data_IF_517833419242
#
_entry.id   IF_517833419242
#
_cell.length_a   1.000
_cell.length_b   1.000
_cell.length_c   1.000
_cell.angle_alpha   90.00
_cell.angle_beta   90.00
_cell.angle_gamma   90.00
#
_symmetry.space_group_name_H-M   'P 1'
#
loop_
_entity.id
_entity.type
_entity.pdbx_description
1 polymer ?
#
# COMPACT_ATOMS: atom_id res chain seq x y z
N UNK A 1 4.08 -65.12 4.05
CA UNK A 1 4.67 -63.91 3.76
C UNK A 1 3.89 -62.71 3.80
N UNK A 2 4.33 -61.69 4.78
CA UNK A 2 3.99 -60.75 5.01
C UNK A 2 4.63 -59.33 4.49
N UNK A 3 4.04 -58.47 3.83
CA UNK A 3 5.17 -57.41 3.05
C UNK A 3 4.31 -56.17 4.49
N UNK A 4 6.24 -55.63 5.03
CA UNK A 4 6.14 -54.80 5.67
C UNK A 4 6.08 -53.68 5.17
N UNK A 5 4.71 -52.30 4.96
CA UNK A 5 5.03 -51.27 4.39
C UNK A 5 5.61 -50.57 5.13
N UNK A 6 6.76 -50.11 4.57
CA UNK A 6 7.67 -49.33 5.08
C UNK A 6 7.12 -47.98 5.14
N UNK A 7 6.61 -47.06 6.29
CA UNK A 7 5.94 -45.76 6.11
C UNK A 7 6.85 -45.15 5.54
N UNK A 8 6.78 -43.80 5.05
CA UNK A 8 7.46 -42.92 3.84
C UNK A 8 8.41 -42.03 5.08
N UNK A 9 9.26 -41.36 4.83
CA UNK A 9 9.83 -40.08 5.75
C UNK A 9 9.12 -38.88 5.82
N UNK A 10 9.43 -38.50 7.27
CA UNK A 10 8.35 -37.65 7.33
C UNK A 10 8.61 -36.18 6.39
N UNK A 11 7.92 -35.71 5.31
CA UNK A 11 7.96 -34.61 5.22
C UNK A 11 8.95 -33.32 5.70
N UNK A 12 9.67 -32.96 4.96
CA UNK A 12 10.54 -31.86 6.04
C UNK A 12 9.58 -30.92 6.31
N UNK A 13 10.15 -30.69 7.58
CA UNK A 13 9.53 -30.16 8.57
C UNK A 13 8.38 -28.64 8.33
N UNK A 14 7.25 -28.88 8.40
CA UNK A 14 6.33 -27.23 8.14
C UNK A 14 7.00 -26.31 9.20
N UNK A 15 7.35 -25.14 8.29
CA UNK A 15 7.51 -23.87 9.42
C UNK A 15 6.31 -23.68 9.21
N UNK A 16 6.26 -23.38 10.64
CA UNK A 16 4.83 -22.56 11.38
C UNK A 16 5.39 -21.23 11.08
N UNK A 17 4.29 -20.57 10.31
CA UNK A 17 4.40 -19.38 10.20
C UNK A 17 2.93 -18.37 11.39
N UNK A 18 3.39 -17.01 11.74
CA UNK A 18 2.05 -16.45 12.70
C UNK A 18 1.91 -15.52 11.58
N UNK A 19 0.71 -14.91 11.06
CA UNK A 19 0.24 -13.70 10.67
C UNK A 19 -0.01 -12.48 11.29
N UNK A 20 0.48 -11.29 11.03
CA UNK A 20 0.82 -9.95 11.56
C UNK A 20 0.23 -9.31 10.99
N UNK A 21 -0.34 -8.12 11.75
CA UNK A 21 -0.60 -6.83 10.95
C UNK A 21 0.14 -6.00 11.45
N UNK A 22 0.47 -4.80 11.08
CA UNK A 22 1.65 -3.62 10.73
C UNK A 22 0.62 -2.93 10.30
N UNK A 23 0.15 -1.48 11.68
CA UNK A 23 -0.91 -0.45 11.84
C UNK A 23 -0.09 0.77 11.73
N UNK A 24 -0.28 1.91 10.85
CA UNK A 24 0.30 2.66 11.45
C UNK A 24 -0.70 3.96 12.36
N UNK A 25 -0.59 4.44 13.13
CA UNK A 25 -1.00 5.63 14.02
C UNK A 25 -0.24 7.16 13.90
N UNK A 26 -0.94 7.77 12.88
CA UNK A 26 -0.33 9.39 12.48
C UNK A 26 0.18 9.81 13.58
N UNK A 27 -1.23 10.58 14.53
CA UNK A 27 -1.09 11.69 15.27
C UNK A 27 0.01 10.82 16.74
N UNK A 28 -0.09 9.79 17.23
CA UNK A 28 1.22 9.22 17.64
C UNK A 28 2.36 9.04 17.30
N UNK A 29 2.73 8.97 16.09
CA UNK A 29 3.74 8.68 15.28
C UNK A 29 4.86 7.55 15.39
N UNK A 30 3.59 6.38 15.41
CA UNK A 30 3.93 5.27 16.08
C UNK A 30 3.22 3.93 14.86
N UNK A 31 4.21 2.73 15.19
CA UNK A 31 3.52 1.54 14.59
C UNK A 31 3.18 0.77 15.58
N UNK A 32 2.20 -0.17 15.27
CA UNK A 32 1.59 -1.09 15.87
C UNK A 32 1.85 -2.85 15.07
N UNK A 33 2.45 -3.04 15.59
CA UNK A 33 1.93 -4.93 15.06
C UNK A 33 1.18 -5.59 16.17
N UNK A 34 0.06 -6.45 15.48
CA UNK A 34 -0.57 -7.38 16.31
C UNK A 34 -1.05 -8.94 15.53
N UNK A 35 -2.30 -9.03 15.89
CA UNK A 35 -2.53 -10.41 15.14
C UNK A 35 -3.85 -9.75 14.37
N UNK A 36 -4.39 -11.20 13.34
CA UNK A 36 -5.32 -10.70 12.53
C UNK A 36 -6.59 -10.42 12.99
N UNK A 37 -7.08 -10.62 14.05
CA UNK A 37 -8.08 -10.66 15.08
C UNK A 37 -7.73 -9.12 16.14
N UNK A 38 -6.67 -8.53 16.39
CA UNK A 38 -6.24 -7.50 16.93
C UNK A 38 -5.73 -8.06 18.37
N UNK A 39 -5.96 -9.18 18.61
CA UNK A 39 -4.66 -9.00 20.10
C UNK A 39 -3.23 -9.15 19.72
N UNK A 40 -2.50 -9.69 20.72
CA UNK A 40 -1.04 -9.30 20.63
C UNK A 40 -0.65 -7.94 20.29
N UNK A 41 -1.89 -6.69 20.60
CA UNK A 41 -1.26 -5.27 20.11
C UNK A 41 0.14 -5.03 20.78
N UNK A 42 1.24 -4.98 19.92
CA UNK A 42 2.51 -3.71 20.37
C UNK A 42 3.39 -3.07 19.57
N UNK A 43 3.30 -1.94 20.16
CA UNK A 43 3.72 -0.75 19.87
C UNK A 43 5.66 -1.38 19.25
N UNK A 44 6.00 -1.17 18.45
CA UNK A 44 7.13 -1.18 17.78
C UNK A 44 8.05 -0.72 17.40
N UNK A 45 7.03 0.57 17.27
CA UNK A 45 8.75 1.66 16.65
C UNK A 45 7.08 3.21 16.73
N UNK A 46 7.70 4.41 17.37
CA UNK A 46 7.40 5.59 18.18
C UNK A 46 8.36 6.61 17.59
N UNK A 47 7.92 7.90 17.26
CA UNK A 47 8.30 9.13 16.80
C UNK A 47 8.42 8.99 15.29
N UNK A 48 7.49 8.15 14.84
CA UNK A 48 7.84 8.65 13.00
C UNK A 48 6.97 10.11 13.15
N UNK A 49 7.58 10.71 12.05
CA UNK A 49 7.33 11.81 11.53
C UNK A 49 5.64 11.69 10.61
N UNK A 50 4.79 11.66 11.40
CA UNK A 50 3.41 11.64 10.10
C UNK A 50 3.31 10.20 9.32
N UNK A 51 3.06 9.49 10.01
CA UNK A 51 3.65 7.83 8.59
C UNK A 51 2.75 7.84 8.30
N UNK A 52 2.55 7.44 7.22
CA UNK A 52 1.20 7.06 5.70
C UNK A 52 0.99 6.13 5.07
N UNK A 53 1.95 5.09 4.54
CA UNK A 53 2.31 4.06 3.54
C UNK A 53 3.10 2.90 4.59
N UNK A 54 3.27 1.97 4.83
CA UNK A 54 4.05 0.84 5.50
C UNK A 54 3.86 -0.30 4.41
N UNK A 55 4.89 -0.77 4.25
CA UNK A 55 5.48 -2.74 3.58
C UNK A 55 6.36 -3.52 4.33
N UNK A 56 6.07 -4.31 4.65
CA UNK A 56 6.86 -5.37 5.25
C UNK A 56 7.70 -6.45 4.29
N UNK A 57 8.83 -6.31 4.35
CA UNK A 57 9.92 -7.75 3.76
C UNK A 57 10.05 -8.58 4.88
N UNK A 58 9.05 -9.66 4.32
CA UNK A 58 9.47 -10.82 5.23
C UNK A 58 10.41 -11.77 5.04
N UNK A 59 11.28 -11.26 3.90
CA UNK A 59 12.49 -12.53 3.62
C UNK A 59 13.72 -11.91 4.11
N UNK A 60 13.98 -10.82 4.49
CA UNK A 60 14.75 -9.98 5.17
C UNK A 60 14.47 -9.40 6.60
N UNK A 61 13.14 -9.73 7.04
CA UNK A 61 12.64 -9.34 8.41
C UNK A 61 13.09 -7.52 8.42
N UNK A 62 12.14 -7.19 7.47
CA UNK A 62 12.20 -5.67 7.28
C UNK A 62 10.72 -5.01 7.12
N UNK A 63 10.54 -3.72 7.99
CA UNK A 63 9.25 -2.68 7.70
C UNK A 63 9.66 -1.99 6.71
N UNK A 64 9.07 -1.12 6.12
CA UNK A 64 9.35 -0.01 5.71
C UNK A 64 8.38 0.99 5.35
N UNK A 65 8.38 2.23 6.05
CA UNK A 65 7.40 2.95 5.90
C UNK A 65 7.48 4.41 5.34
N UNK A 66 7.21 5.28 5.21
CA UNK A 66 6.82 6.44 4.28
C UNK A 66 6.77 7.97 5.63
N UNK A 67 7.43 8.81 5.97
CA UNK A 67 7.11 9.75 6.83
C UNK A 67 6.42 11.13 6.11
N UNK A 68 5.42 11.69 6.11
CA UNK A 68 4.81 12.57 5.37
C UNK A 68 5.71 13.50 4.95
N UNK A 69 6.42 14.01 6.15
CA UNK A 69 6.80 15.13 6.48
C UNK A 69 6.22 16.40 6.45
N UNK A 70 6.02 17.85 6.63
CA UNK A 70 5.48 18.61 6.63
C UNK A 70 4.88 18.90 4.90
N UNK A 71 3.27 18.87 4.60
CA UNK A 71 3.19 19.20 2.91
C UNK A 71 3.49 20.68 2.20
N UNK A 72 3.92 21.62 3.07
CA UNK A 72 4.23 22.30 2.15
C UNK A 72 5.92 22.56 2.25
N UNK A 73 7.04 21.93 2.80
CA UNK A 73 8.05 21.37 3.16
C UNK A 73 8.62 20.26 2.21
N UNK A 74 9.48 20.36 1.10
CA UNK A 74 10.04 18.87 0.74
C UNK A 74 11.13 17.86 1.54
N UNK A 75 9.90 17.80 2.59
CA UNK A 75 11.47 17.25 4.42
C UNK A 75 10.43 16.22 4.46
N UNK A 76 9.64 14.97 3.61
CA UNK A 76 9.39 13.89 3.67
C UNK A 76 10.67 12.81 3.48
N UNK A 77 10.28 11.85 4.05
CA UNK A 77 11.55 10.54 3.97
C UNK A 77 10.72 9.32 4.22
N UNK A 78 11.83 8.31 4.26
CA UNK A 78 11.42 6.68 4.26
C UNK A 78 12.45 6.32 5.55
N UNK A 79 12.04 5.23 6.21
CA UNK A 79 12.93 4.83 7.24
C UNK A 79 11.77 3.25 6.83
N UNK A 80 12.94 2.56 7.41
CA UNK A 80 12.92 0.93 7.88
C UNK A 80 13.52 0.42 8.85
N UNK A 81 13.03 -0.41 9.69
CA UNK A 81 13.64 -1.50 11.05
C UNK A 81 13.31 -2.22 10.60
N UNK A 82 13.83 -3.34 11.88
CA UNK A 82 13.35 -4.75 11.82
C UNK A 82 12.00 -5.18 12.73
N UNK A 83 12.00 -6.43 11.98
CA UNK A 83 9.89 -6.77 12.37
C UNK A 83 9.70 -6.32 14.07
N UNK A 84 10.87 -6.29 14.86
CA UNK A 84 10.73 -5.68 16.35
C UNK A 84 10.50 -4.56 16.69
N UNK A 85 10.95 -3.76 15.62
CA UNK A 85 10.97 -1.94 15.74
C UNK A 85 12.44 -1.85 15.76
N UNK A 86 13.36 -2.74 16.03
CA UNK A 86 14.80 -2.46 16.06
C UNK A 86 16.12 -2.02 14.82
N UNK A 87 16.89 -1.67 14.91
CA UNK A 87 17.63 -1.34 13.73
C UNK A 87 16.79 -0.44 12.98
N UNK A 88 16.43 0.81 13.41
CA UNK A 88 15.66 2.02 12.68
C UNK A 88 16.67 2.69 11.85
N UNK A 89 16.80 2.75 10.58
CA UNK A 89 17.38 3.86 10.01
C UNK A 89 16.58 4.57 8.78
N UNK A 90 16.88 5.65 8.18
CA UNK A 90 16.41 6.49 7.49
C UNK A 90 17.23 6.17 6.40
N UNK A 91 16.39 5.38 5.26
CA UNK A 91 16.88 4.92 4.18
C UNK A 91 16.70 6.03 3.08
N UNK A 92 15.92 6.65 2.82
CA UNK A 92 15.25 7.84 1.58
C UNK A 92 15.53 9.31 2.79
N UNK A 93 16.50 10.13 2.82
CA UNK A 93 16.44 10.95 3.44
C UNK A 93 15.42 12.48 3.21
N UNK A 94 15.46 13.22 4.01
CA UNK A 94 14.35 15.02 3.48
C UNK A 94 15.38 15.24 2.33
N UNK A 95 13.88 16.02 1.42
CA UNK A 95 14.79 17.14 0.27
C UNK A 95 14.94 15.58 -1.30
N UNK A 96 14.73 14.09 -0.81
CA UNK A 96 14.64 13.12 -1.67
C UNK A 96 13.00 12.66 -2.34
N UNK A 97 12.30 12.93 -1.55
CA UNK A 97 10.95 12.62 -1.46
C UNK A 97 10.03 13.90 -0.98
N UNK A 98 9.20 14.91 -1.12
CA UNK A 98 8.58 16.29 -0.29
C UNK A 98 7.58 15.50 0.34
N UNK A 99 6.34 14.55 0.26
CA UNK A 99 5.39 14.11 1.23
C UNK A 99 5.07 12.99 0.55
N UNK A 100 5.41 11.54 0.98
CA UNK A 100 5.63 10.53 0.30
C UNK A 100 4.33 9.77 1.33
N UNK A 101 3.58 8.66 0.38
CA UNK A 101 2.51 7.89 0.66
C UNK A 101 2.48 6.57 0.54
N UNK A 102 1.54 6.01 -0.32
CA UNK A 102 1.81 4.33 0.11
C UNK A 102 3.09 4.08 -0.52
N UNK A 103 3.58 3.32 -0.20
CA UNK A 103 5.26 2.49 -0.74
C UNK A 103 4.55 0.87 -0.52
N UNK A 104 5.19 0.39 -1.65
CA UNK A 104 5.18 -1.19 -1.63
C UNK A 104 6.34 -1.90 -1.87
N UNK A 105 6.63 -3.00 -1.90
CA UNK A 105 7.94 -4.05 -2.40
C UNK A 105 7.46 -4.69 -3.26
N UNK A 106 8.78 -4.40 -4.56
CA UNK A 106 8.63 -5.75 -5.60
C UNK A 106 10.21 -6.64 -4.82
N UNK A 107 9.68 -7.53 -3.76
CA UNK A 107 10.75 -8.53 -3.95
C UNK A 107 11.83 -9.13 -4.80
N UNK A 108 11.19 -9.16 -6.10
CA UNK A 108 11.58 -9.69 -7.25
C UNK A 108 12.43 -8.71 -7.77
N UNK A 109 12.03 -7.62 -8.09
CA UNK A 109 13.32 -6.71 -8.24
C UNK A 109 14.05 -5.74 -7.61
N UNK A 110 13.61 -6.38 -6.32
CA UNK A 110 14.50 -5.47 -5.29
C UNK A 110 14.54 -4.33 -5.16
N UNK A 111 13.67 -3.49 -5.43
CA UNK A 111 12.69 -2.10 -4.95
C UNK A 111 11.72 -2.07 -4.72
N UNK A 112 12.01 -0.76 -4.15
CA UNK A 112 10.80 -0.02 -3.14
C UNK A 112 10.31 1.13 -3.98
N UNK A 113 8.61 1.04 -4.35
CA UNK A 113 8.17 1.89 -4.96
C UNK A 113 7.12 3.02 -4.38
N UNK A 114 7.13 4.31 -4.08
CA UNK A 114 5.97 4.77 -3.36
C UNK A 114 5.63 6.02 -4.62
N UNK A 115 4.22 6.60 -3.45
CA UNK A 115 3.48 7.80 -4.66
C UNK A 115 4.62 9.17 -3.65
N UNK A 116 4.40 9.65 -3.94
CA UNK A 116 4.97 11.44 -3.64
C UNK A 116 3.68 12.55 -4.00
N UNK A 117 2.88 13.11 -2.88
CA UNK A 117 1.29 13.12 -3.06
C UNK A 117 2.24 15.22 -3.57
N UNK A 118 2.14 15.99 -2.84
CA UNK A 118 2.96 17.66 -3.35
C UNK A 118 4.51 17.35 -4.09
N UNK A 119 4.75 16.46 -3.85
CA UNK A 119 6.28 16.41 -5.34
C UNK A 119 5.58 15.52 -6.73
N UNK A 120 4.30 15.42 -6.70
CA UNK A 120 3.03 15.18 -7.76
C UNK A 120 4.10 13.73 -8.34
N UNK A 121 4.83 12.54 -7.86
CA UNK A 121 5.40 11.53 -8.67
C UNK A 121 5.28 10.48 -8.26
N UNK A 122 5.60 9.14 -9.07
CA UNK A 122 5.93 7.81 -8.79
C UNK A 122 6.80 7.65 -8.39
N UNK A 123 7.76 7.18 -7.49
CA UNK A 123 9.31 6.85 -7.45
C UNK A 123 9.03 5.29 -7.43
N UNK A 124 10.70 5.52 -7.26
CA UNK A 124 11.25 3.51 -6.91
C UNK A 124 13.17 4.01 -6.21
N UNK A 125 13.18 3.21 -5.43
CA UNK A 125 14.69 2.95 -5.29
C UNK A 125 15.66 1.37 -4.93
N UNK A 126 16.64 1.55 -4.58
CA UNK A 126 16.78 -0.03 -4.09
C UNK A 126 16.37 0.10 -2.61
N UNK A 127 16.33 -1.31 -1.98
CA UNK A 127 15.36 -1.39 -0.61
C UNK A 127 16.51 -0.45 0.60
N UNK A 128 17.45 -0.52 -0.10
CA UNK A 128 18.51 0.53 1.15
C UNK A 128 18.30 1.73 1.03
N UNK A 129 17.18 2.28 -0.20
CA UNK A 129 17.12 4.00 -0.77
C UNK A 129 18.71 4.52 -1.09
N UNK A 130 19.13 3.69 -2.41
CA UNK A 130 20.00 3.76 -3.26
C UNK A 130 19.13 4.04 -4.30
N UNK A 131 19.87 4.88 -5.79
CA UNK A 131 19.34 4.88 -7.15
C UNK A 131 17.82 5.16 -6.75
N UNK A 132 17.38 6.46 -6.45
CA UNK A 132 15.91 6.58 -6.28
C UNK A 132 15.89 7.23 -7.84
N UNK A 133 14.75 6.61 -8.53
CA UNK A 133 14.32 7.29 -9.76
C UNK A 133 12.85 7.44 -9.57
N UNK A 134 12.43 9.08 -10.13
CA UNK A 134 10.93 8.97 -10.88
C UNK A 134 10.84 8.10 -11.98
N UNK A 135 9.67 7.70 -11.65
CA UNK A 135 8.77 7.04 -13.03
C UNK A 135 7.98 7.51 -13.65
N UNK A 136 6.92 8.30 -13.32
CA UNK A 136 5.98 9.39 -13.41
C UNK A 136 6.09 10.77 -12.29
N UNK A 137 6.45 11.57 -13.64
CA UNK A 137 6.38 13.09 -12.83
C UNK A 137 5.01 13.63 -13.80
N UNK A 138 3.91 13.97 -12.73
CA UNK A 138 2.24 14.65 -12.98
C UNK A 138 2.67 16.20 -13.40
N UNK A 139 3.13 16.44 -12.58
CA UNK A 139 3.58 18.62 -12.59
C UNK A 139 5.16 18.79 -11.82
N UNK A 140 5.04 19.92 -12.03
CA UNK A 140 6.21 20.36 -11.31
C UNK A 140 5.87 21.90 -10.52
N UNK A 141 6.96 22.42 -9.26
CA UNK A 141 6.21 23.92 -9.05
C UNK A 141 4.86 24.10 -8.35
N UNK A 142 5.26 25.18 -7.42
CA UNK A 142 3.98 25.64 -6.75
C UNK A 142 2.86 26.04 -7.30
N UNK A 143 2.86 25.87 -8.57
CA UNK A 143 1.71 26.04 -9.39
C UNK A 143 0.13 24.67 -9.45
N UNK A 144 1.30 23.71 -10.00
CA UNK A 144 1.23 22.45 -10.48
C UNK A 144 0.59 21.81 -9.15
N UNK A 145 1.27 22.07 -7.85
CA UNK A 145 1.32 21.26 -6.61
C UNK A 145 0.33 21.93 -5.67
N UNK A 146 -0.80 22.54 -6.52
CA UNK A 146 -2.28 23.01 -5.55
C UNK A 146 -3.16 22.38 -6.61
N UNK A 147 -2.54 21.69 -7.92
CA UNK A 147 -3.59 21.12 -8.39
C UNK A 147 -3.90 19.79 -7.83
N UNK A 148 -4.80 19.12 -6.94
CA UNK A 148 -5.03 18.03 -6.35
C UNK A 148 -5.32 16.96 -7.48
N UNK A 149 -5.58 17.11 -8.42
CA UNK A 149 -5.59 16.07 -9.39
C UNK A 149 -4.56 15.57 -9.98
N UNK A 150 -3.02 15.72 -9.57
CA UNK A 150 -2.11 15.70 -10.08
C UNK A 150 -1.05 15.05 -9.09
N UNK A 151 -1.84 15.04 -7.45
CA UNK A 151 -1.67 14.07 -6.34
C UNK A 151 -1.48 12.82 -6.22
N UNK A 152 -0.49 12.16 -6.34
CA UNK A 152 0.05 10.45 -6.42
C UNK A 152 -0.16 10.00 -4.83
N UNK A 153 -1.43 9.07 -4.74
CA UNK A 153 -1.49 8.69 -3.26
C UNK A 153 -0.45 7.21 -3.39
N UNK A 154 -1.81 6.60 -4.14
CA UNK A 154 -1.98 4.85 -3.68
C UNK A 154 -0.63 4.32 -5.15
N UNK A 155 -0.42 3.39 -5.00
CA UNK A 155 0.19 2.21 -6.11
C UNK A 155 0.15 1.27 -6.17
N UNK A 156 0.16 0.11 -6.90
CA UNK A 156 0.49 -1.06 -7.17
C UNK A 156 1.27 -1.45 -8.18
N UNK A 157 1.81 -2.77 -8.23
CA UNK A 157 2.89 -3.38 -9.78
C UNK A 157 2.20 -4.38 -9.90
N UNK A 158 2.57 -4.85 -11.20
CA UNK A 158 1.97 -6.48 -11.71
C UNK A 158 3.27 -6.35 -12.64
N UNK A 159 4.18 -7.38 -11.56
CA UNK A 159 5.69 -7.50 -12.21
C UNK A 159 6.01 -8.18 -13.03
N UNK A 160 4.58 -9.68 -13.51
CA UNK A 160 4.39 -10.49 -14.48
C UNK A 160 4.64 -9.66 -15.90
N UNK A 161 3.52 -8.59 -15.90
CA UNK A 161 3.28 -7.96 -17.06
C UNK A 161 4.27 -6.66 -17.12
N UNK A 162 4.73 -6.23 -16.52
CA UNK A 162 5.51 -5.26 -16.43
C UNK A 162 4.93 -3.81 -16.46
N UNK A 163 3.71 -3.64 -15.44
CA UNK A 163 2.88 -2.69 -15.53
C UNK A 163 2.99 -1.79 -13.78
N UNK A 164 2.30 -0.46 -14.25
CA UNK A 164 2.23 0.15 -12.55
C UNK A 164 1.51 0.64 -12.89
N UNK A 165 0.29 0.32 -11.47
CA UNK A 165 -0.84 1.41 -11.25
C UNK A 165 -0.55 2.45 -10.06
N UNK A 166 -1.28 3.86 -10.36
CA UNK A 166 -1.73 4.73 -9.43
C UNK A 166 -2.80 5.31 -9.10
N UNK A 167 -3.22 5.94 -8.09
CA UNK A 167 -4.45 6.93 -8.08
C UNK A 167 -3.37 8.38 -8.42
N UNK A 168 -4.40 9.04 -8.53
CA UNK A 168 -4.41 10.48 -8.49
C UNK A 168 -5.46 11.41 -7.81
N UNK A 169 -5.49 11.42 -6.16
CA UNK A 169 -6.65 11.79 -5.66
C UNK A 169 -8.33 12.59 -6.42
N UNK A 170 -7.44 13.67 -6.51
CA UNK A 170 -8.35 14.50 -6.92
C UNK A 170 -8.82 15.84 -5.95
N UNK A 171 -9.17 16.67 -5.85
CA UNK A 171 -10.37 17.51 -4.54
C UNK A 171 -11.14 16.68 -4.26
N UNK A 172 -11.73 16.33 -2.47
CA UNK A 172 -12.37 15.78 -1.84
C UNK A 172 -13.71 15.76 -2.62
N UNK A 173 -14.53 14.49 -2.54
CA UNK A 173 -15.80 14.59 -2.86
C UNK A 173 -16.11 15.19 -4.64
N UNK A 174 -14.88 15.29 -4.96
CA UNK A 174 -15.02 16.07 -6.68
C UNK A 174 -15.81 15.39 -7.72
N UNK A 175 -15.41 14.12 -7.28
CA UNK A 175 -15.40 12.77 -8.78
C UNK A 175 -14.04 13.14 -9.82
N UNK A 176 -13.00 13.80 -9.33
CA UNK A 176 -12.36 14.32 -10.07
C UNK A 176 -11.00 13.39 -10.08
N UNK A 177 -10.81 12.22 -9.33
CA UNK A 177 -9.95 10.92 -8.87
C UNK A 177 -9.76 10.36 -10.23
N UNK A 178 -8.54 9.64 -10.16
CA UNK A 178 -8.59 8.67 -11.25
C UNK A 178 -7.01 7.65 -10.97
N UNK A 179 -7.60 6.48 -11.54
CA UNK A 179 -6.48 5.59 -11.30
C UNK A 179 -5.72 5.57 -12.69
N UNK A 180 -4.41 5.26 -12.84
CA UNK A 180 -3.71 5.24 -14.24
C UNK A 180 -3.13 4.03 -13.88
N UNK A 181 -2.44 3.87 -15.58
CA UNK A 181 -1.66 2.72 -15.88
C UNK A 181 -0.47 3.47 -16.42
N UNK A 182 0.62 2.52 -16.66
CA UNK A 182 1.69 2.69 -17.69
C UNK A 182 2.61 1.04 -17.37
N UNK A 183 3.60 1.56 -18.26
CA UNK A 183 4.35 0.60 -18.53
C UNK A 183 5.30 0.71 -17.08
N UNK A 184 6.19 -0.40 -16.53
CA UNK A 184 6.83 -0.49 -15.62
C UNK A 184 8.15 0.19 -15.96
N UNK A 185 8.84 0.22 -16.76
CA UNK A 185 9.82 0.90 -16.98
C UNK A 185 9.43 2.39 -18.18
N UNK A 186 10.19 3.37 -17.96
CA UNK A 186 10.13 4.28 -19.09
C UNK A 186 10.47 3.95 -20.72
N UNK A 187 9.29 4.15 -21.71
CA UNK A 187 9.45 3.76 -22.94
C UNK A 187 11.01 4.39 -23.86
N UNK A 188 12.04 3.99 -24.17
CA UNK A 188 13.24 4.54 -24.59
C UNK A 188 13.16 5.66 -24.87
N UNK A 189 13.88 6.84 -25.09
CA UNK A 189 13.97 7.59 -25.42
C UNK A 189 12.71 8.82 -25.08
N UNK A 190 12.07 8.45 -23.50
CA UNK A 190 11.37 9.24 -22.88
C UNK A 190 11.69 9.63 -21.23
N UNK A 191 10.75 10.58 -20.74
CA UNK A 191 11.32 10.71 -19.48
C UNK A 191 10.14 10.28 -18.71
N UNK A 192 10.06 10.68 -17.27
CA UNK A 192 8.87 10.57 -16.53
C UNK A 192 7.99 11.56 -16.67
N UNK A 193 8.51 13.19 -17.38
CA UNK A 193 7.24 14.03 -17.29
C UNK A 193 6.57 13.68 -18.87
N UNK A 194 7.33 12.92 -19.74
CA UNK A 194 6.84 12.95 -21.28
C UNK A 194 6.85 11.87 -21.53
N UNK A 195 6.74 10.68 -21.05
CA UNK A 195 6.18 9.54 -21.20
C UNK A 195 4.78 9.29 -22.13
N UNK A 196 4.75 8.63 -23.40
CA UNK A 196 3.72 8.60 -24.19
C UNK A 196 2.65 7.31 -23.68
N UNK A 197 3.09 6.48 -22.74
CA UNK A 197 2.34 5.20 -22.25
C UNK A 197 1.77 5.07 -21.52
N UNK A 198 1.09 6.50 -20.37
CA UNK A 198 0.28 6.45 -19.42
C UNK A 198 -1.06 6.55 -19.73
N UNK A 199 -1.92 5.75 -19.36
CA UNK A 199 -3.50 5.74 -19.55
C UNK A 199 -4.22 5.48 -18.49
N UNK A 200 -5.53 6.31 -18.82
CA UNK A 200 -6.12 6.82 -17.54
C UNK A 200 -7.30 5.41 -17.47
N UNK A 201 -6.44 4.26 -16.44
CA UNK A 201 -7.63 3.14 -15.94
C UNK A 201 -9.06 3.36 -15.73
N UNK A 202 -9.21 3.88 -14.21
CA UNK A 202 -10.33 4.56 -14.13
C UNK A 202 -10.45 5.94 -13.87
N UNK A 203 -11.31 6.58 -14.21
CA UNK A 203 -11.91 8.16 -13.87
C UNK A 203 -13.28 8.12 -13.16
N UNK A 204 -13.72 9.68 -12.94
CA UNK A 204 -14.67 10.11 -11.98
C UNK A 204 -14.79 9.29 -10.57
N UNK A 205 -13.58 8.95 -10.29
CA UNK A 205 -13.98 8.19 -8.66
C UNK A 205 -13.78 9.38 -8.26
N UNK A 206 -14.78 9.03 -7.08
CA UNK A 206 -14.57 10.29 -5.88
C UNK A 206 -13.11 10.67 -5.16
N UNK A 207 -12.42 10.17 -4.57
CA UNK A 207 -10.66 10.55 -4.10
C UNK A 207 -10.50 8.97 -4.14
N UNK A 208 -9.69 7.97 -4.52
CA UNK A 208 -8.98 6.92 -5.04
C UNK A 208 -7.89 7.44 -3.78
N UNK A 209 -7.23 6.29 -2.78
CA UNK A 209 -6.23 6.34 -1.97
C UNK A 209 -5.33 5.48 -2.31
N UNK A 210 -5.45 4.42 -1.76
CA UNK A 210 -4.46 3.11 -1.37
C UNK A 210 -4.22 1.76 -2.39
N UNK A 211 -3.77 1.40 -2.86
CA UNK A 211 -4.35 0.60 -4.20
C UNK A 211 -3.30 -0.72 -3.59
N UNK A 212 -4.17 -1.95 -4.02
CA UNK A 212 -3.33 -3.43 -3.55
C UNK A 212 -3.35 -3.99 -4.93
N UNK A 213 -3.02 -5.15 -5.12
CA UNK A 213 -3.30 -5.87 -6.52
C UNK A 213 -3.29 -7.60 -6.27
N UNK A 214 -4.36 -7.80 -6.04
CA UNK A 214 -4.45 -9.47 -6.64
C UNK A 214 -3.80 -9.73 -8.08
N UNK A 215 -2.21 -10.32 -7.64
CA UNK A 215 -1.56 -10.87 -8.93
C UNK A 215 -1.92 -12.07 -9.49
N UNK A 216 -2.78 -12.96 -8.79
CA UNK A 216 -2.75 -14.47 -9.25
C UNK A 216 -4.42 -14.14 -9.42
N UNK A 217 -5.36 -13.39 -9.33
CA UNK A 217 -6.55 -13.30 -10.17
C UNK A 217 -6.95 -12.38 -10.82
N UNK A 218 -5.73 -10.91 -10.77
CA UNK A 218 -5.25 -9.56 -11.91
C UNK A 218 -6.85 -9.22 -11.04
N UNK A 219 -7.30 -8.93 -9.71
CA UNK A 219 -8.14 -7.63 -9.34
C UNK A 219 -7.61 -6.93 -9.32
N UNK A 220 -7.40 -5.63 -9.49
CA UNK A 220 -6.92 -4.34 -8.89
C UNK A 220 -8.22 -4.06 -7.30
N UNK A 221 -7.52 -3.99 -6.31
CA UNK A 221 -8.33 -3.26 -4.96
C UNK A 221 -8.15 -1.70 -4.80
N UNK A 222 -8.78 -0.93 -4.51
CA UNK A 222 -8.40 0.36 -4.05
C UNK A 222 -9.75 1.31 -2.57
N UNK A 223 -8.74 1.77 -2.07
CA UNK A 223 -10.01 2.71 -0.99
C UNK A 223 -10.19 3.78 -1.53
N UNK A 224 -11.28 4.50 -2.09
CA UNK A 224 -11.87 5.49 -2.55
C UNK A 224 -12.65 6.38 -1.10
N UNK A 225 -12.17 7.36 -0.71
CA UNK A 225 -12.97 8.42 0.39
C UNK A 225 -13.86 9.22 -0.49
N UNK A 226 -14.44 9.29 0.71
CA UNK A 226 -15.54 11.09 0.17
C UNK A 226 -17.31 10.21 0.94
N UNK A 227 -18.19 10.61 -0.12
CA UNK A 227 -19.42 10.07 0.17
C UNK A 227 -20.25 9.33 -0.48
N UNK A 228 -20.58 8.63 0.48
CA UNK A 228 -21.83 7.72 -0.27
C UNK A 228 -22.08 8.51 -1.27
N UNK A 229 -22.90 7.34 -2.34
CA UNK A 229 -22.92 5.97 -2.27
C UNK A 229 -21.57 5.48 -2.87
N UNK A 230 -20.67 6.10 -3.37
CA UNK A 230 -19.38 6.33 -3.90
C UNK A 230 -18.13 5.75 -3.49
N UNK A 231 -18.01 6.79 -2.24
CA UNK A 231 -16.77 7.38 -1.54
C UNK A 231 -17.35 6.34 0.03
N UNK A 232 -15.98 6.65 0.86
CA UNK A 232 -16.10 5.83 1.95
C UNK A 232 -16.45 4.27 1.82
N UNK A 233 -15.68 3.54 0.73
CA UNK A 233 -15.64 2.21 0.19
C UNK A 233 -14.04 1.59 0.10
N UNK A 234 -14.48 0.83 -0.28
CA UNK A 234 -13.25 -0.58 -1.03
C UNK A 234 -13.75 -0.99 -2.15
N UNK A 235 -13.60 -0.67 -3.31
CA UNK A 235 -13.51 -0.95 -4.74
C UNK A 235 -12.95 -2.35 -5.34
N UNK A 236 -13.49 -2.98 -6.45
CA UNK A 236 -12.48 -4.18 -6.97
C UNK A 236 -13.20 -3.77 -8.38
N UNK A 237 -12.03 -4.18 -9.28
CA UNK A 237 -11.98 -4.48 -10.68
C UNK A 237 -11.20 -5.55 -11.27
N UNK A 238 -11.42 -6.51 -12.21
CA UNK A 238 -10.90 -7.02 -13.03
C UNK A 238 -9.90 -6.31 -14.08
N UNK A 239 -8.30 -6.34 -14.11
CA UNK A 239 -7.48 -5.36 -14.99
C UNK A 239 -7.27 -6.22 -16.38
N UNK A 240 -7.76 -7.19 -16.42
CA UNK A 240 -7.79 -7.70 -17.86
C UNK A 240 -8.92 -7.26 -18.77
N UNK A 241 -10.07 -6.94 -18.15
CA UNK A 241 -11.08 -6.61 -19.21
C UNK A 241 -11.12 -4.87 -19.02
N UNK A 242 -10.67 -4.56 -20.02
CA UNK A 242 -10.85 -2.94 -19.93
C UNK A 242 -12.32 -2.05 -19.60
N UNK A 243 -12.59 -0.89 -18.83
CA UNK A 243 -12.68 -1.10 -17.44
C UNK A 243 -13.72 -2.08 -17.31
N UNK A 244 -13.89 -2.99 -16.78
CA UNK A 244 -15.23 -3.21 -15.97
C UNK A 244 -15.64 -2.03 -14.90
N UNK A 245 -16.95 -2.38 -14.49
CA UNK A 245 -17.13 -1.49 -13.96
C UNK A 245 -16.83 -1.90 -12.49
N UNK A 246 -16.17 -0.98 -11.85
CA UNK A 246 -16.19 -1.29 -10.84
C UNK A 246 -17.24 -1.89 -9.55
N UNK A 247 -16.76 -2.77 -8.43
CA UNK A 247 -17.41 -3.60 -7.81
C UNK A 247 -17.11 -2.94 -6.53
N UNK A 248 -18.28 -2.21 -5.86
CA UNK A 248 -18.13 -2.05 -3.79
C UNK A 248 -18.13 -3.01 -3.58
N UNK A 249 -17.03 -3.68 -2.68
CA UNK A 249 -17.43 -4.54 -1.55
C UNK A 249 -17.26 -4.52 -0.24
N UNK A 250 -16.99 -2.84 0.20
CA UNK A 250 -16.88 -2.37 1.56
C UNK A 250 -17.45 -1.09 1.47
N UNK A 251 -18.45 -0.59 2.33
CA UNK A 251 -19.14 0.52 2.34
C UNK A 251 -19.31 1.20 4.12
N UNK A 252 -19.89 2.15 4.04
CA UNK A 252 -19.48 3.24 5.28
C UNK A 252 -18.22 2.97 6.40
N UNK A 253 -16.87 3.02 5.31
CA UNK A 253 -15.95 3.58 6.28
C UNK A 253 -15.75 4.83 6.57
N UNK A 254 -14.75 5.55 7.48
CA UNK A 254 -14.73 6.57 7.82
C UNK A 254 -13.25 7.01 7.64
N UNK A 255 -13.35 7.87 6.06
CA UNK A 255 -12.49 8.28 5.44
C UNK A 255 -11.20 7.19 5.13
N UNK A 256 -11.83 6.27 4.64
CA UNK A 256 -11.02 4.79 4.22
C UNK A 256 -9.38 5.09 4.37
N UNK A 257 -8.26 4.57 4.37
CA UNK A 257 -7.03 4.87 3.75
C UNK A 257 -6.40 3.38 3.71
N UNK A 258 -5.75 2.84 4.25
CA UNK A 258 -5.17 1.76 4.27
C UNK A 258 -5.50 0.16 3.47
N UNK A 259 -5.38 -0.41 2.60
CA UNK A 259 -5.83 -1.93 2.50
C UNK A 259 -4.27 -3.00 2.12
N UNK A 260 -4.78 -4.05 2.52
CA UNK A 260 -3.96 -4.61 2.92
C UNK A 260 -4.56 -6.42 2.62
N UNK A 261 -4.21 -6.95 1.42
CA UNK A 261 -4.83 -8.32 0.91
C UNK A 261 -3.86 -9.63 1.71
N UNK A 262 -4.64 -10.59 1.84
CA UNK A 262 -4.46 -11.97 2.15
C UNK A 262 -4.94 -12.91 1.02
N UNK A 263 -4.47 -13.02 -0.17
CA UNK A 263 -4.75 -13.70 -1.23
C UNK A 263 -5.16 -15.04 -0.52
N UNK A 264 -4.56 -15.84 -0.40
CA UNK A 264 -4.45 -16.89 -0.19
C UNK A 264 -6.10 -17.23 0.61
N UNK A 265 -5.82 -16.23 2.21
CA UNK A 265 -6.90 -16.57 2.41
C UNK A 265 -8.22 -16.35 2.80
N UNK A 266 -8.23 -15.43 1.47
CA UNK A 266 -9.99 -14.66 1.05
C UNK A 266 -10.30 -13.72 2.18
N UNK A 267 -8.93 -12.88 2.40
CA UNK A 267 -9.45 -11.69 3.47
C UNK A 267 -8.56 -10.34 2.75
N UNK A 268 -9.41 -9.26 3.01
CA UNK A 268 -8.87 -7.96 3.34
C UNK A 268 -8.73 -7.29 4.51
N UNK A 269 -7.94 -6.29 4.68
CA UNK A 269 -7.70 -5.39 5.89
C UNK A 269 -7.72 -4.52 5.40
N UNK A 270 -8.75 -3.47 6.33
CA UNK A 270 -8.76 -2.17 5.73
C UNK A 270 -8.43 -1.13 7.39
N UNK A 271 -8.11 -0.12 7.02
CA UNK A 271 -8.10 1.03 7.98
C UNK A 271 -9.16 2.71 7.51
N UNK A 272 -9.43 2.85 8.60
CA UNK A 272 -10.30 4.36 8.27
C UNK A 272 -9.31 5.84 9.19
N UNK A 273 -9.85 6.51 8.94
CA UNK A 273 -9.18 8.09 9.40
C UNK A 273 -9.59 8.00 11.15
N UNK A 274 -10.79 7.35 11.44
CA UNK A 274 -11.46 7.27 12.16
C UNK A 274 -10.72 6.36 13.55
N UNK A 275 -10.18 5.66 12.96
CA UNK A 275 -9.22 5.03 13.84
C UNK A 275 -9.79 3.36 14.15
N UNK A 276 -10.71 2.96 12.94
CA UNK A 276 -11.57 1.67 12.96
C UNK A 276 -10.13 0.74 11.84
N UNK A 277 -10.29 -0.69 12.29
CA UNK A 277 -9.62 -1.36 11.60
C UNK A 277 -10.89 -3.04 11.19
N UNK A 278 -11.03 -2.97 9.84
CA UNK A 278 -12.21 -4.15 9.50
C UNK A 278 -11.57 -5.17 8.69
N UNK A 279 -11.97 -6.70 8.63
CA UNK A 279 -11.78 -7.66 7.87
C UNK A 279 -13.01 -7.85 7.20
N UNK A 280 -12.24 -8.13 5.79
CA UNK A 280 -13.77 -8.84 5.32
C UNK A 280 -13.11 -9.98 4.20
N UNK A 281 -14.24 -10.94 3.84
CA UNK A 281 -13.23 -11.95 2.40
C UNK A 281 -12.95 -10.68 1.31
N UNK A 282 -12.22 -10.99 -0.25
CA UNK A 282 -11.90 -10.28 -0.95
C UNK A 282 -13.28 -9.75 -1.83
N UNK A 283 -14.97 -10.64 -1.39
CA UNK A 283 -15.67 -10.00 -2.04
C UNK A 283 -16.87 -9.08 -1.42
N UNK A 284 -16.12 -8.86 -0.28
CA UNK A 284 -16.95 -7.75 1.05
C UNK A 284 -17.84 -8.44 1.99
N UNK A 285 -18.23 -9.99 1.66
CA UNK A 285 -19.00 -10.95 2.31
C UNK A 285 -17.77 -10.89 3.85
N UNK A 286 -18.93 -11.16 5.01
CA UNK A 286 -18.26 -11.43 6.29
C UNK A 286 -17.89 -9.84 7.02
N UNK A 287 -17.73 -8.70 6.42
CA UNK A 287 -16.90 -7.42 6.69
C UNK A 287 -17.60 -7.45 8.28
N UNK A 288 -16.24 -7.03 8.87
CA UNK A 288 -16.33 -6.78 10.77
C UNK A 288 -15.58 -5.91 11.20
N UNK A 289 -15.95 -4.33 11.40
CA UNK A 289 -14.84 -4.03 12.28
C UNK A 289 -14.53 -4.77 13.65
N UNK A 290 -13.14 -5.10 13.67
CA UNK A 290 -12.66 -5.87 15.10
C UNK A 290 -11.56 -5.05 15.87
N UNK A 291 -11.44 -3.37 15.43
CA UNK A 291 -11.11 -2.91 16.28
C UNK A 291 -11.68 -0.84 15.96
N UNK A 292 -11.65 -0.46 16.99
CA UNK A 292 -12.33 0.99 16.89
C UNK A 292 -11.41 1.97 17.56
N UNK A 293 -11.65 3.21 17.39
CA UNK A 293 -10.97 4.32 18.23
C UNK A 293 -9.26 4.48 18.62
N UNK A 294 -8.85 3.91 17.40
CA UNK A 294 -7.09 3.51 17.70
C UNK A 294 -6.15 4.71 17.60
N UNK A 295 -7.11 5.81 17.32
CA UNK A 295 -6.26 7.34 16.89
C UNK A 295 -6.06 7.55 15.69
N UNK A 296 -5.81 8.45 14.58
CA UNK A 296 -6.21 8.14 13.26
C UNK A 296 -4.94 7.22 12.82
N UNK A 297 -5.76 6.51 11.97
CA UNK A 297 -4.94 5.09 11.39
C UNK A 297 -4.55 5.68 9.58
N UNK A 298 -3.76 5.36 9.07
CA UNK A 298 -3.38 5.70 7.54
C UNK A 298 -2.92 3.74 7.43
N UNK A 299 -1.49 3.70 7.04
CA UNK A 299 -1.08 2.48 6.05
C UNK A 299 -1.10 1.33 7.14
N UNK A 300 -1.74 0.05 6.39
CA UNK A 300 -1.55 -1.00 7.06
C UNK A 300 -1.02 -2.23 6.28
N UNK A 301 -0.21 -2.93 6.67
CA UNK A 301 0.27 -4.11 5.89
C UNK A 301 0.15 -5.57 6.58
N UNK A 302 -0.14 -6.55 5.92
CA UNK A 302 -0.45 -8.04 6.61
C UNK A 302 0.94 -8.64 6.28
N UNK A 303 1.65 -9.75 6.77
CA UNK A 303 2.86 -10.37 6.67
C UNK A 303 2.35 -11.64 7.47
N UNK A 304 2.95 -13.02 6.58
CA UNK A 304 3.09 -14.25 7.59
C UNK A 304 4.73 -14.43 7.57
N UNK A 305 4.75 -14.36 8.85
CA UNK A 305 5.80 -14.53 9.26
C UNK A 305 6.18 -15.43 10.00
N UNK A 306 7.69 -16.35 9.61
CA UNK A 306 8.19 -17.34 9.78
C UNK A 306 8.30 -17.44 11.69
N UNK A 307 8.04 -18.68 11.62
CA UNK A 307 8.37 -18.90 13.53
C UNK A 307 9.74 -19.02 13.43
N UNK A 308 10.53 -18.67 14.14
CA UNK A 308 12.20 -19.22 14.69
C UNK A 308 11.58 -20.18 15.53
N UNK A 309 12.21 -21.18 15.61
CA UNK A 309 12.51 -22.39 16.15
C UNK A 309 13.04 -22.31 17.53
#
# INVERSE_FOLDING_TARGET
MSETILKPPPLAGAVTTHTRLFVLELNAGAIHSMNTDGSDRKTIVTGAHLPDGIVVDVANGHIYWTNMGVPNLDDGSIERADLDGTNRKMIVPQGHTHTPKQIILDEKGDKLYWCDREGMRVMRANRDGSQIETLIEAGHGEADSRDQTRWCVGLTIDPKHRKIYWSQKGPDNAGRGRIFCANLEIPAGQTAANRSDIEVFFNRLPEPIDLELDVKNRILYWTDRGDPPRGNTVNRASIDNKPAEPEIVVTHLMEGIGIALDVPGDRMFVTDFAGSIYSAHLDGSGERNFLYAQGNLTGIAYAEIPQEN
#
